data_IF_287075757641
#
_entry.id   IF_287075757641
#
_cell.length_a   1.000
_cell.length_b   1.000
_cell.length_c   1.000
_cell.angle_alpha   90.00
_cell.angle_beta   90.00
_cell.angle_gamma   90.00
#
_symmetry.space_group_name_H-M   'P 1'
#
loop_
_entity.id
_entity.type
_entity.pdbx_description
1 polymer ?
#
# COMPACT_ATOMS: atom_id res chain seq x y z
N UNK A 1 -5.73 18.09 7.77
CA UNK A 1 -5.69 17.97 7.71
C UNK A 1 -6.14 17.10 7.40
N UNK A 2 -6.40 16.82 7.03
CA UNK A 2 -7.13 16.24 6.14
C UNK A 2 -6.35 14.63 5.81
N UNK A 3 -6.64 13.98 6.52
CA UNK A 3 -6.49 12.97 6.00
C UNK A 3 -7.28 12.78 5.14
N UNK A 4 -6.95 12.72 4.44
CA UNK A 4 -8.51 12.51 3.66
C UNK A 4 -7.68 10.73 3.13
N UNK A 5 -9.07 9.78 3.35
CA UNK A 5 -8.99 8.19 3.30
C UNK A 5 -10.01 8.06 1.90
N UNK A 6 -9.65 7.32 0.82
CA UNK A 6 -10.74 6.75 0.05
C UNK A 6 -10.80 5.26 -0.70
N UNK A 7 -11.48 4.53 -0.25
CA UNK A 7 -12.22 3.24 -0.58
C UNK A 7 -11.42 2.77 -1.34
N UNK A 8 -10.70 1.98 -1.66
CA UNK A 8 -9.53 1.25 -2.40
C UNK A 8 -9.71 -0.44 -2.38
N UNK A 9 -8.94 -0.95 -3.63
CA UNK A 9 -8.92 -2.11 -3.72
C UNK A 9 -7.61 -2.45 -3.78
N UNK A 10 -7.17 -3.20 -2.92
CA UNK A 10 -5.43 -3.61 -2.72
C UNK A 10 -5.50 -5.11 -2.96
N UNK A 11 -4.47 -5.42 -3.85
CA UNK A 11 -3.82 -6.12 -4.62
C UNK A 11 -2.58 -6.49 -3.82
N UNK A 12 -1.99 -7.34 -3.34
CA UNK A 12 -0.69 -7.20 -2.90
C UNK A 12 -0.25 -8.84 -2.86
N UNK A 13 1.48 -8.82 -3.19
CA UNK A 13 2.04 -9.72 -3.55
C UNK A 13 2.51 -10.60 -2.35
N UNK A 14 2.70 -11.42 -2.00
CA UNK A 14 3.51 -11.87 -1.25
C UNK A 14 4.64 -13.09 -1.30
N UNK A 15 6.00 -13.77 -0.98
CA UNK A 15 6.65 -14.53 -1.18
C UNK A 15 6.06 -15.68 0.15
N UNK A 16 6.08 -16.75 -0.37
CA UNK A 16 5.58 -17.90 0.93
C UNK A 16 6.89 -19.09 0.58
N UNK A 17 6.90 -19.67 1.89
CA UNK A 17 7.62 -20.98 1.60
C UNK A 17 7.04 -21.77 0.01
N UNK A 18 5.92 -21.81 -0.29
CA UNK A 18 5.56 -22.56 -1.62
C UNK A 18 4.93 -21.72 -3.18
N UNK A 19 5.92 -20.30 -2.77
CA UNK A 19 6.10 -19.52 -3.86
C UNK A 19 5.32 -18.16 -3.71
N UNK A 20 5.05 -17.50 -4.87
CA UNK A 20 4.77 -16.15 -5.07
C UNK A 20 2.92 -16.38 -5.13
N UNK A 21 2.09 -15.72 -4.21
CA UNK A 21 0.45 -15.45 -4.04
C UNK A 21 0.27 -13.88 -4.03
N UNK A 22 -0.96 -13.84 -4.29
CA UNK A 22 -1.49 -12.47 -4.26
C UNK A 22 -2.98 -12.25 -3.76
N UNK A 23 -2.90 -11.28 -2.52
CA UNK A 23 -4.43 -11.69 -1.69
C UNK A 23 -4.77 -9.98 -2.60
N UNK A 24 -5.74 -9.93 -2.08
CA UNK A 24 -6.65 -8.79 -2.52
C UNK A 24 -7.61 -8.45 -1.26
N UNK A 25 -7.62 -6.91 -0.78
CA UNK A 25 -8.47 -6.81 0.17
C UNK A 25 -8.97 -5.46 -0.21
N UNK A 26 -10.28 -5.16 0.28
CA UNK A 26 -10.84 -3.84 0.43
C UNK A 26 -10.06 -2.99 1.66
N UNK A 27 -10.01 -1.36 1.39
CA UNK A 27 -9.41 -0.89 2.23
C UNK A 27 -9.65 0.80 1.97
N UNK A 28 -9.31 1.06 3.26
CA UNK A 28 -9.42 2.62 2.75
C UNK A 28 -7.76 2.93 2.93
N UNK A 29 -7.73 4.07 1.67
CA UNK A 29 -6.03 4.40 1.43
C UNK A 29 -6.12 5.64 1.71
N UNK A 30 -4.72 6.83 1.61
CA UNK A 30 -4.47 7.92 1.10
C UNK A 30 -2.73 7.77 0.76
N UNK A 31 -3.05 8.68 -0.44
CA UNK A 31 -1.92 8.46 -1.11
C UNK A 31 -0.82 9.82 -0.82
N UNK A 32 0.43 9.74 -0.94
CA UNK A 32 0.90 11.48 -0.85
C UNK A 32 2.41 11.37 -1.79
N UNK A 33 2.57 11.78 -2.07
CA UNK A 33 3.81 12.12 -2.64
C UNK A 33 5.31 12.54 -2.03
N UNK A 34 6.38 11.63 -2.33
CA UNK A 34 7.82 11.84 -1.94
C UNK A 34 8.24 13.27 -2.25
N UNK A 35 8.21 14.44 -1.27
CA UNK A 35 9.07 15.28 -1.82
C UNK A 35 9.84 15.71 -2.91
N UNK A 36 11.08 14.56 -2.30
CA UNK A 36 12.62 14.08 -3.45
C UNK A 36 12.58 14.06 -4.41
N UNK A 37 11.06 13.41 -4.25
CA UNK A 37 11.27 11.93 -5.99
C UNK A 37 10.34 11.53 -6.40
N UNK A 38 9.82 12.44 -7.61
CA UNK A 38 8.50 12.47 -8.08
C UNK A 38 8.23 11.00 -8.49
N UNK A 39 8.79 10.17 -8.51
CA UNK A 39 8.74 8.66 -9.26
C UNK A 39 8.27 7.83 -7.91
N UNK A 40 8.24 8.20 -6.97
CA UNK A 40 7.80 7.76 -5.73
C UNK A 40 6.19 8.15 -5.27
N UNK A 41 6.01 7.05 -4.52
CA UNK A 41 4.44 8.02 -3.44
C UNK A 41 4.42 6.35 -2.19
N UNK A 42 3.88 7.49 -1.15
CA UNK A 42 3.36 6.90 -0.06
C UNK A 42 1.69 6.19 -0.09
N UNK A 43 2.07 5.07 0.43
CA UNK A 43 0.56 4.32 0.58
C UNK A 43 0.27 4.50 1.71
N UNK A 44 -0.88 5.07 2.42
CA UNK A 44 -1.27 4.98 3.40
C UNK A 44 -2.87 3.60 3.77
N UNK A 45 -2.69 2.57 4.58
CA UNK A 45 -3.52 1.57 4.75
C UNK A 45 -4.55 2.13 5.98
N UNK A 46 -5.33 2.52 5.67
CA UNK A 46 -6.05 2.60 7.36
C UNK A 46 -6.35 1.36 7.80
N UNK A 47 -6.43 1.18 9.07
CA UNK A 47 -6.70 0.23 10.31
C UNK A 47 -8.18 0.27 9.69
N UNK A 48 -8.88 -1.50 10.06
CA UNK A 48 -7.86 -2.71 10.00
C UNK A 48 -6.78 -2.84 9.30
N UNK A 49 -5.72 -3.10 9.42
CA UNK A 49 -4.62 -3.67 8.04
C UNK A 49 -4.25 -5.03 8.18
N UNK A 50 -4.40 -6.12 7.02
CA UNK A 50 -3.99 -7.01 7.09
C UNK A 50 -2.89 -7.23 7.78
N UNK A 51 -2.90 -8.78 8.41
CA UNK A 51 -1.64 -8.52 9.22
C UNK A 51 0.11 -9.07 8.79
N UNK A 52 -0.61 -9.48 6.98
CA UNK A 52 0.41 -9.97 6.17
C UNK A 52 0.89 -8.92 5.30
N UNK A 53 0.66 -7.88 5.25
CA UNK A 53 0.43 -6.50 4.34
C UNK A 53 2.06 -6.00 4.22
N UNK A 54 2.61 -5.92 5.84
CA UNK A 54 3.88 -5.34 5.51
C UNK A 54 4.85 -6.32 5.19
N UNK A 55 4.16 -7.39 4.67
CA UNK A 55 5.75 -8.44 4.08
C UNK A 55 5.41 -8.07 2.64
N UNK A 56 4.20 -7.47 1.96
CA UNK A 56 4.51 -7.51 0.61
C UNK A 56 5.36 -7.00 -0.22
N UNK A 57 5.74 -7.53 -1.38
CA UNK A 57 6.90 -6.97 -1.85
C UNK A 57 5.93 -6.36 -3.27
N UNK A 58 4.96 -6.37 -3.61
CA UNK A 58 4.35 -5.65 -5.01
C UNK A 58 3.19 -5.48 -4.74
N UNK A 59 3.09 -4.61 -4.98
CA UNK A 59 1.13 -3.68 -4.77
C UNK A 59 0.48 -2.95 -5.81
N UNK A 60 -0.81 -3.54 -5.80
CA UNK A 60 -1.55 -2.82 -6.88
C UNK A 60 -2.55 -2.46 -6.19
N UNK A 61 -3.01 -0.76 -6.89
CA UNK A 61 -4.00 -0.41 -5.78
C UNK A 61 -4.59 0.49 -6.74
N UNK A 62 -6.49 0.07 -6.39
CA UNK A 62 -7.28 0.61 -7.66
C UNK A 62 -8.26 1.74 -7.00
N UNK A 63 -7.80 2.65 -7.36
CA UNK A 63 -8.58 3.89 -5.68
C UNK A 63 -9.00 4.87 -7.44
N UNK A 64 -10.03 5.59 -6.87
CA UNK A 64 -10.78 7.04 -7.42
C UNK A 64 -10.34 6.38 -9.24
N UNK A 65 -10.53 5.35 -9.68
CA UNK A 65 -10.39 5.17 -11.04
C UNK A 65 -9.39 4.77 -11.50
N UNK A 66 -8.22 4.97 -10.65
CA UNK A 66 -7.13 4.99 -10.69
C UNK A 66 -6.35 3.89 -10.28
N UNK A 67 -5.32 3.23 -11.45
CA UNK A 67 -5.19 2.18 -10.55
C UNK A 67 -3.35 2.39 -10.52
N UNK A 68 -2.56 1.88 -10.10
CA UNK A 68 -1.06 2.63 -9.13
C UNK A 68 -0.55 1.31 -8.63
N UNK A 69 0.80 0.96 -9.31
CA UNK A 69 1.41 -0.52 -9.07
C UNK A 69 2.85 0.25 -8.88
N UNK A 70 3.50 -0.75 -8.24
CA UNK A 70 4.91 -0.29 -7.75
C UNK A 70 5.46 -1.99 -6.91
N UNK A 71 6.74 -1.20 -6.94
CA UNK A 71 7.70 -2.50 -5.64
C UNK A 71 7.45 -1.38 -4.30
N UNK A 72 7.15 -2.25 -2.93
CA UNK A 72 7.59 -1.38 -1.66
C UNK A 72 8.63 -1.78 -1.06
N UNK A 73 9.27 -0.60 -1.29
CA UNK A 73 10.64 -0.46 -0.75
C UNK A 73 10.51 -0.51 0.76
N UNK A 74 9.49 0.08 1.43
CA UNK A 74 9.81 0.30 2.97
C UNK A 74 8.62 0.30 3.74
N UNK A 75 8.33 -0.04 4.85
CA UNK A 75 6.85 0.18 5.66
C UNK A 75 7.06 1.01 6.95
N UNK A 76 6.51 1.13 7.37
CA UNK A 76 6.17 1.48 8.83
C UNK A 76 4.26 1.41 9.51
N UNK A 77 4.85 0.71 10.52
CA UNK A 77 2.82 0.47 11.34
C UNK A 77 3.33 1.87 12.14
N UNK A 78 2.19 2.71 12.26
CA UNK A 78 2.45 3.43 13.26
C UNK A 78 1.01 3.35 14.22
N UNK A 79 1.02 4.57 14.88
CA UNK A 79 0.23 4.73 16.40
C UNK A 79 -0.96 4.03 16.51
N UNK A 80 -1.49 4.29 15.72
CA UNK A 80 -3.09 4.44 15.31
C UNK A 80 -3.26 2.94 14.31
N UNK A 81 -2.24 1.80 14.34
CA UNK A 81 -2.47 0.93 13.63
C UNK A 81 -3.03 1.15 12.56
N UNK A 82 -2.37 2.20 11.30
CA UNK A 82 -2.30 1.93 9.96
C UNK A 82 -0.93 1.60 9.62
N UNK A 83 -0.73 1.55 8.28
CA UNK A 83 0.19 0.88 7.82
C UNK A 83 0.64 2.00 6.83
N UNK A 84 1.96 2.33 6.84
CA UNK A 84 2.41 2.99 5.68
C UNK A 84 3.49 2.08 4.69
N UNK A 85 3.32 2.77 3.16
CA UNK A 85 3.98 1.58 2.87
C UNK A 85 4.77 2.97 1.70
N UNK A 86 5.89 3.07 1.47
CA UNK A 86 7.04 3.62 0.51
C UNK A 86 6.99 2.44 -0.90
N UNK A 87 6.55 3.37 -1.91
CA UNK A 87 6.47 2.46 -3.36
C UNK A 87 7.11 3.22 -4.14
N UNK A 88 7.73 2.50 -4.69
CA UNK A 88 8.75 2.91 -5.81
C UNK A 88 8.06 2.21 -7.43
N UNK A 89 7.18 3.14 -8.02
CA UNK A 89 6.26 2.83 -9.22
C UNK A 89 7.08 1.90 -10.42
N UNK A 90 6.59 0.69 -10.83
CA UNK A 90 7.35 0.40 -12.18
C UNK A 90 7.47 1.21 -13.11
#
# INVERSE_FOLDING_TARGET
MDDTYHPARLDYGLTTFFGQITKTVDCEVGLETVPDDPYRFTLCVKAPVPDDLDQAKIIVVKVKGRTLQGTVRHFERRDDKSLKLEVEPD
#
